data_IF_766892788436
#
_entry.id   IF_766892788436
#
_cell.length_a   1.000
_cell.length_b   1.000
_cell.length_c   1.000
_cell.angle_alpha   90.00
_cell.angle_beta   90.00
_cell.angle_gamma   90.00
#
_symmetry.space_group_name_H-M   'P 1'
#
loop_
_entity.id
_entity.type
_entity.pdbx_description
1 polymer ?
#
# COMPACT_ATOMS: atom_id res chain seq x y z
N UNK A 1 18.67 6.36 -20.72
CA UNK A 1 17.85 5.45 -20.33
C UNK A 1 16.85 5.38 -19.63
N UNK A 2 15.73 5.76 -19.49
CA UNK A 2 14.70 6.15 -18.69
C UNK A 2 14.43 5.47 -17.44
N UNK A 3 14.35 5.85 -16.31
CA UNK A 3 14.04 5.29 -14.96
C UNK A 3 12.68 5.74 -14.08
N UNK A 4 12.24 4.70 -13.21
CA UNK A 4 11.71 4.56 -12.63
C UNK A 4 10.66 6.13 -12.19
N UNK A 5 11.45 6.86 -11.63
CA UNK A 5 11.69 8.28 -11.20
C UNK A 5 11.32 9.62 -12.07
N UNK A 6 11.55 9.53 -13.44
CA UNK A 6 10.74 10.05 -14.85
C UNK A 6 9.41 9.78 -14.97
N UNK A 7 9.07 8.75 -14.65
CA UNK A 7 7.32 8.23 -15.12
C UNK A 7 6.60 9.08 -13.97
N UNK A 8 5.64 9.67 -13.99
CA UNK A 8 4.60 10.12 -13.73
C UNK A 8 4.12 9.06 -12.30
N UNK A 9 4.30 8.94 -10.85
CA UNK A 9 3.86 8.27 -10.10
C UNK A 9 2.58 6.96 -10.47
N UNK A 10 1.65 7.65 -10.74
CA UNK A 10 -0.21 6.88 -10.71
C UNK A 10 0.33 6.07 -11.95
N UNK A 11 0.67 6.53 -13.22
CA UNK A 11 0.69 5.55 -14.30
C UNK A 11 1.12 4.58 -14.02
N UNK A 12 2.67 4.99 -13.52
CA UNK A 12 3.55 4.20 -12.95
C UNK A 12 3.03 2.85 -12.34
N UNK A 13 2.49 3.04 -11.38
CA UNK A 13 1.94 1.99 -9.88
C UNK A 13 0.64 1.69 -11.03
N UNK A 14 -0.61 2.07 -11.76
CA UNK A 14 -1.30 1.59 -12.01
C UNK A 14 -0.62 0.46 -12.89
N UNK A 15 0.20 0.53 -13.88
CA UNK A 15 0.37 -0.32 -14.74
C UNK A 15 1.30 -1.61 -14.31
N UNK A 16 2.44 -1.23 -13.54
CA UNK A 16 3.05 -2.05 -12.27
C UNK A 16 1.87 -3.14 -12.05
N UNK A 17 0.45 -2.37 -11.17
CA UNK A 17 -0.45 -3.59 -10.62
C UNK A 17 -1.03 -3.89 -11.40
N UNK A 18 -1.27 -4.00 -13.14
CA UNK A 18 -1.64 -4.53 -13.85
C UNK A 18 -0.73 -5.63 -14.37
N UNK A 19 0.32 -5.29 -14.24
CA UNK A 19 1.80 -6.59 -14.56
C UNK A 19 1.42 -7.92 -13.60
N UNK A 20 1.31 -7.15 -12.13
CA UNK A 20 1.52 -7.84 -10.91
C UNK A 20 0.01 -8.93 -10.87
N UNK A 21 -0.85 -8.14 -11.28
CA UNK A 21 -2.02 -9.26 -11.47
C UNK A 21 -1.93 -10.07 -12.63
N UNK A 22 -1.07 -10.33 -13.86
CA UNK A 22 -1.19 -10.89 -14.73
C UNK A 22 -0.39 -12.11 -14.31
N UNK A 23 1.02 -11.97 -12.69
CA UNK A 23 1.70 -13.02 -12.70
C UNK A 23 0.97 -14.08 -11.75
N UNK A 24 0.90 -15.55 -12.01
CA UNK A 24 0.24 -16.65 -11.29
C UNK A 24 0.99 -16.61 -9.73
N UNK A 25 1.88 -16.32 -9.83
CA UNK A 25 2.86 -16.40 -8.48
C UNK A 25 2.57 -15.63 -7.30
N UNK A 26 1.79 -14.23 -7.97
CA UNK A 26 1.51 -13.04 -6.73
C UNK A 26 0.04 -13.01 -7.29
N UNK A 27 -0.71 -13.73 -5.76
CA UNK A 27 -2.07 -13.83 -5.58
C UNK A 27 -2.45 -12.85 -4.19
N UNK A 28 -3.53 -12.16 -3.97
CA UNK A 28 -3.70 -11.46 -2.78
C UNK A 28 -4.34 -12.72 -1.56
N UNK A 29 -3.72 -12.33 -0.54
CA UNK A 29 -4.50 -13.37 0.78
C UNK A 29 -5.88 -12.85 0.71
N UNK A 30 -6.57 -14.04 0.80
CA UNK A 30 -7.85 -14.39 0.91
C UNK A 30 -9.03 -13.38 1.55
N UNK A 31 -8.55 -12.93 2.75
CA UNK A 31 -8.68 -12.36 3.78
C UNK A 31 -8.63 -10.37 2.82
N UNK A 32 -7.93 -10.57 2.38
CA UNK A 32 -7.82 -8.84 1.43
C UNK A 32 -8.95 -8.33 1.00
N UNK A 33 -9.85 -8.95 0.69
CA UNK A 33 -11.39 -8.70 0.36
C UNK A 33 -12.21 -7.91 1.02
N UNK A 34 -11.51 -8.55 2.33
CA UNK A 34 -13.03 -8.08 3.66
C UNK A 34 -12.31 -7.10 4.56
N UNK A 35 -10.91 -7.08 4.64
CA UNK A 35 -10.37 -5.97 5.66
C UNK A 35 -10.30 -4.58 5.59
N UNK A 36 -10.08 -3.76 5.82
CA UNK A 36 -9.61 -2.20 5.68
C UNK A 36 -8.52 -2.63 6.06
N UNK A 37 -7.56 -1.22 5.18
CA UNK A 37 -6.01 -1.38 4.98
C UNK A 37 -5.14 -0.48 6.16
N UNK A 38 -5.73 -0.44 7.71
CA UNK A 38 -5.29 -0.11 8.83
C UNK A 38 -6.51 0.44 9.74
N UNK A 39 -5.98 0.88 11.00
CA UNK A 39 -6.96 1.02 12.14
C UNK A 39 -7.50 2.44 11.77
N UNK A 40 -6.96 3.24 10.65
CA UNK A 40 -7.23 4.59 10.43
C UNK A 40 -8.28 4.55 9.38
N UNK A 41 -8.56 3.36 8.92
CA UNK A 41 -9.69 3.60 7.93
C UNK A 41 -10.81 2.77 8.39
N UNK A 42 -11.90 3.43 8.07
CA UNK A 42 -13.73 2.83 8.88
C UNK A 42 -14.19 1.93 7.90
N UNK A 43 -14.16 1.81 6.25
CA UNK A 43 -14.18 1.28 5.59
C UNK A 43 -12.93 0.63 4.62
N UNK A 44 -13.38 -0.55 4.12
CA UNK A 44 -12.74 -1.37 3.24
C UNK A 44 -12.18 -0.44 1.59
N UNK A 45 -11.05 -0.78 0.93
CA UNK A 45 -11.08 0.13 -0.60
C UNK A 45 -12.41 -0.45 -1.24
N UNK A 46 -12.75 0.47 -2.04
CA UNK A 46 -13.86 -0.12 -3.09
C UNK A 46 -13.42 -1.00 -4.48
N UNK A 47 -12.16 -0.44 -4.46
CA UNK A 47 -11.20 -0.94 -5.73
C UNK A 47 -10.96 -2.71 -5.16
N UNK A 48 -11.91 -3.85 -5.91
CA UNK A 48 -11.03 -4.70 -5.34
C UNK A 48 -9.73 -5.57 -5.25
N UNK A 49 -9.12 -4.57 -6.38
CA UNK A 49 -7.41 -5.01 -6.97
C UNK A 49 -6.99 -4.42 -5.98
N UNK A 50 -7.39 -3.85 -4.57
CA UNK A 50 -6.40 -2.71 -4.13
C UNK A 50 -5.22 -3.40 -3.88
N UNK A 51 -5.14 -4.20 -3.23
CA UNK A 51 -3.73 -5.05 -2.77
C UNK A 51 -2.72 -5.15 -3.74
N UNK A 52 -2.72 -5.33 -5.10
CA UNK A 52 -1.94 -5.20 -6.01
C UNK A 52 -1.78 -3.63 -6.32
N UNK A 53 -2.15 -2.60 -5.96
CA UNK A 53 -1.78 -1.04 -5.96
C UNK A 53 -1.01 -1.06 -4.97
N UNK A 54 -1.23 -1.39 -3.43
CA UNK A 54 -0.42 -1.91 -2.92
C UNK A 54 0.90 -1.99 -3.08
N UNK A 55 1.09 -3.33 -3.47
CA UNK A 55 2.42 -4.15 -3.84
C UNK A 55 3.27 -3.25 -4.51
N UNK A 56 2.41 -2.64 -6.10
CA UNK A 56 3.15 -1.61 -6.63
C UNK A 56 3.59 -0.19 -6.00
N UNK A 57 2.70 0.18 -5.27
CA UNK A 57 2.94 0.88 -4.20
C UNK A 57 4.56 1.03 -3.49
N UNK A 58 4.94 -0.39 -3.17
CA UNK A 58 5.49 -0.96 -2.03
C UNK A 58 6.99 -0.57 -3.29
N UNK A 59 6.75 -1.46 -3.89
CA UNK A 59 7.91 -1.55 -4.97
C UNK A 59 8.69 -0.19 -5.36
N UNK A 60 7.73 0.56 -5.54
CA UNK A 60 8.41 1.84 -5.76
C UNK A 60 8.59 2.51 -5.12
N UNK A 61 8.11 2.71 -3.83
CA UNK A 61 8.78 3.64 -2.73
C UNK A 61 10.36 2.47 -2.22
N UNK A 62 10.44 1.40 -2.46
CA UNK A 62 11.76 0.44 -2.10
C UNK A 62 12.83 0.93 -3.38
N UNK A 63 12.45 1.12 -4.33
CA UNK A 63 13.27 1.48 -5.90
C UNK A 63 13.48 3.39 -5.40
N UNK A 64 12.68 4.20 -5.09
CA UNK A 64 12.79 5.51 -4.94
C UNK A 64 13.66 5.62 -3.63
N UNK A 65 13.57 4.71 -2.43
CA UNK A 65 15.09 4.95 -1.15
C UNK A 65 15.91 4.23 -1.45
N UNK A 66 16.74 3.32 -2.80
CA UNK A 66 17.62 2.82 -2.73
C UNK A 66 18.49 2.31 -1.52
N UNK A 67 17.30 1.90 -0.66
CA UNK A 67 17.95 1.08 0.59
C UNK A 67 17.17 0.46 1.33
N UNK A 68 17.48 -0.52 2.16
CA UNK A 68 16.69 -1.63 2.77
C UNK A 68 15.64 -0.77 3.50
N UNK A 69 14.26 -1.23 3.64
CA UNK A 69 12.95 -0.02 4.26
C UNK A 69 12.20 -1.51 5.21
N UNK A 70 12.40 -1.37 6.43
CA UNK A 70 12.12 -2.62 7.80
C UNK A 70 10.52 -1.67 7.33
N UNK A 71 9.53 -3.26 7.58
CA UNK A 71 8.59 -2.95 7.98
C UNK A 71 7.82 -1.42 8.92
N UNK A 72 8.09 -1.48 9.85
CA UNK A 72 7.52 -0.41 10.54
C UNK A 72 7.69 0.85 9.92
N UNK A 73 8.82 1.61 9.17
CA UNK A 73 8.82 2.79 7.95
C UNK A 73 7.83 2.75 7.12
N UNK A 74 7.35 1.47 6.69
CA UNK A 74 6.05 1.53 6.05
C UNK A 74 4.85 1.31 6.31
N UNK A 75 4.55 0.90 7.38
CA UNK A 75 3.64 1.31 8.64
C UNK A 75 3.70 2.45 8.89
N UNK A 76 4.14 3.74 8.96
CA UNK A 76 4.34 4.98 9.12
C UNK A 76 3.58 5.78 8.09
N UNK A 77 4.74 4.99 6.60
CA UNK A 77 4.14 5.41 5.27
C UNK A 77 3.00 5.51 4.71
N UNK A 78 2.16 4.30 5.26
CA UNK A 78 0.83 4.01 5.20
C UNK A 78 -0.29 4.39 6.20
N UNK A 79 0.65 4.98 7.02
CA UNK A 79 -0.34 5.01 8.17
C UNK A 79 -1.42 6.23 7.70
N UNK A 80 -2.44 6.58 8.59
CA UNK A 80 -3.01 8.28 8.72
C UNK A 80 -3.28 8.57 10.27
N UNK A 81 -4.19 9.70 9.76
CA UNK A 81 -4.84 10.09 10.83
C UNK A 81 -6.43 9.37 11.10
N UNK A 82 -6.42 9.02 12.64
CA UNK A 82 -7.75 8.69 12.80
C UNK A 82 -8.87 9.67 14.01
N UNK A 83 -9.89 9.73 13.49
CA UNK A 83 -11.02 10.14 14.07
C UNK A 83 -11.21 9.58 15.28
N UNK A 84 -11.22 10.34 16.10
CA UNK A 84 -11.49 9.51 17.88
C UNK A 84 -12.76 9.77 18.43
N UNK A 85 -13.45 10.35 17.74
CA UNK A 85 -15.52 10.93 17.75
C UNK A 85 -14.82 12.27 18.74
N UNK A 86 -14.99 12.10 19.61
CA UNK A 86 -14.95 13.65 20.87
C UNK A 86 -13.50 14.25 20.98
N UNK A 87 -12.76 13.31 21.06
CA UNK A 87 -11.44 13.49 21.20
C UNK A 87 -10.81 13.87 19.51
N UNK A 88 -9.18 14.83 20.19
CA UNK A 88 -9.16 15.07 19.27
C UNK A 88 -8.19 14.16 18.04
N UNK A 89 -8.10 14.25 16.72
CA UNK A 89 -7.68 13.22 16.03
C UNK A 89 -6.31 12.53 16.17
N UNK A 90 -5.51 11.59 16.17
CA UNK A 90 -3.93 11.24 16.30
C UNK A 90 -3.80 10.26 15.00
N UNK A 91 -2.38 10.33 14.70
CA UNK A 91 -1.94 9.94 14.28
C UNK A 91 -1.86 8.32 14.34
N UNK A 92 -1.98 7.01 13.31
CA UNK A 92 -2.59 5.84 13.59
C UNK A 92 -1.48 5.06 12.51
N UNK A 93 -0.99 3.92 12.15
CA UNK A 93 0.19 3.28 11.81
C UNK A 93 -0.95 2.19 11.00
N UNK A 94 0.06 2.42 9.71
CA UNK A 94 -0.87 1.42 8.57
C UNK A 94 -0.86 -0.23 9.47
N UNK A 95 -1.70 -0.84 8.68
CA UNK A 95 -1.61 -2.42 9.32
C UNK A 95 0.07 -3.63 8.92
N UNK A 96 0.21 -4.11 9.55
CA UNK A 96 1.27 -4.66 9.37
C UNK A 96 1.29 -5.80 8.71
N UNK A 97 0.28 -6.53 8.83
CA UNK A 97 -0.15 -7.57 8.15
C UNK A 97 -0.59 -7.62 6.64
N UNK A 98 -0.62 -6.55 6.28
CA UNK A 98 -0.42 -6.01 4.77
C UNK A 98 0.42 -5.38 4.08
N UNK A 99 1.72 -5.28 4.67
CA UNK A 99 2.93 -4.90 4.34
C UNK A 99 3.81 -5.98 4.29
N UNK A 100 3.11 -7.12 5.23
CA UNK A 100 4.19 -8.48 4.92
C UNK A 100 3.71 -9.75 4.19
N UNK A 101 2.31 -9.62 3.81
CA UNK A 101 1.72 -10.10 3.12
C UNK A 101 1.35 -9.40 1.56
#
# INVERSE_FOLDING_TARGET
>A
MVTALEVPADLLIERVAQKLKQMPQIRPPAWAYYVKTGVHKERPPENHDWWYYRAASILRKLYKRGTPVGIERLRTAYGGRVNMGVAPEHFRKGSGSIVRK
#
